data_IF_482426941157
#
_entry.id   IF_482426941157
#
_cell.length_a   1.000
_cell.length_b   1.000
_cell.length_c   1.000
_cell.angle_alpha   90.00
_cell.angle_beta   90.00
_cell.angle_gamma   90.00
#
_symmetry.space_group_name_H-M   'P 1'
#
loop_
_entity.id
_entity.type
_entity.pdbx_description
1 polymer ?
#
# COMPACT_ATOMS: atom_id res chain seq x y z
N UNK A 1 17.79 7.49 11.17
CA UNK A 1 16.12 7.84 11.91
C UNK A 1 15.04 8.02 9.99
N UNK A 2 13.86 6.86 10.10
CA UNK A 2 13.15 7.16 8.55
C UNK A 2 12.47 8.28 9.07
N UNK A 3 12.59 9.24 8.19
CA UNK A 3 11.52 10.33 7.84
C UNK A 3 10.02 9.98 7.90
N UNK A 4 9.39 10.04 8.58
CA UNK A 4 7.72 9.54 8.47
C UNK A 4 6.97 10.78 7.52
N UNK A 5 7.82 10.61 6.13
CA UNK A 5 6.76 10.77 5.02
C UNK A 5 5.32 10.49 4.94
N UNK A 6 4.62 11.61 6.02
CA UNK A 6 3.39 11.84 6.14
C UNK A 6 2.49 12.34 4.90
N UNK A 7 1.54 11.91 4.21
CA UNK A 7 0.79 12.63 3.01
C UNK A 7 0.24 13.54 3.54
N UNK A 8 0.47 14.87 3.46
CA UNK A 8 -0.49 16.06 4.03
C UNK A 8 -1.44 16.31 2.68
N UNK A 9 -2.74 16.10 3.89
CA UNK A 9 -4.24 16.35 2.97
C UNK A 9 -4.26 17.71 3.04
N UNK A 10 -4.43 18.61 2.42
CA UNK A 10 -5.17 20.24 2.16
C UNK A 10 -6.98 19.55 2.91
N UNK A 11 -7.12 20.48 4.47
CA UNK A 11 -8.09 20.16 4.81
C UNK A 11 -8.67 18.89 5.26
N UNK A 12 -7.44 18.25 6.64
CA UNK A 12 -7.66 17.21 7.25
C UNK A 12 -7.80 18.03 8.60
N UNK A 13 -7.63 18.87 8.84
CA UNK A 13 -7.78 19.67 10.32
C UNK A 13 -9.53 19.65 10.34
N UNK A 14 -10.38 20.11 9.04
CA UNK A 14 -11.59 20.35 9.01
C UNK A 14 -12.29 19.20 8.82
N UNK A 15 -11.85 17.86 7.75
CA UNK A 15 -12.70 16.50 8.07
C UNK A 15 -12.34 15.77 9.52
N UNK A 16 -10.63 16.21 10.35
CA UNK A 16 -11.05 16.17 11.77
C UNK A 16 -12.43 16.38 12.65
N UNK A 17 -12.12 17.90 12.56
CA UNK A 17 -13.20 18.28 12.92
C UNK A 17 -14.74 17.70 12.79
N UNK A 18 -15.33 17.50 12.05
CA UNK A 18 -16.13 17.03 11.26
C UNK A 18 -16.58 15.59 11.91
N UNK A 19 -15.61 14.48 11.89
CA UNK A 19 -15.00 13.33 12.60
C UNK A 19 -15.58 13.81 14.06
N UNK A 20 -15.16 14.56 14.64
CA UNK A 20 -15.04 14.13 16.10
C UNK A 20 -16.43 14.95 16.68
N UNK A 21 -16.76 15.29 15.74
CA UNK A 21 -18.81 15.95 16.07
C UNK A 21 -19.46 14.85 16.04
N UNK A 22 -19.40 13.81 15.75
CA UNK A 22 -20.34 12.93 15.13
C UNK A 22 -19.55 11.18 16.52
N UNK A 23 -21.13 10.68 16.90
CA UNK A 23 -21.00 9.80 18.04
C UNK A 23 -20.08 8.68 17.71
N UNK A 24 -19.28 8.33 18.56
CA UNK A 24 -18.59 7.24 18.40
C UNK A 24 -18.74 5.99 17.40
N UNK A 25 -19.73 5.66 17.49
CA UNK A 25 -20.04 4.68 16.53
C UNK A 25 -20.12 4.55 15.35
N UNK A 26 -20.66 6.02 14.92
CA UNK A 26 -20.47 6.71 13.31
C UNK A 26 -19.45 6.87 13.70
N UNK A 27 -18.66 7.79 13.55
CA UNK A 27 -17.19 8.54 13.82
C UNK A 27 -16.71 7.06 12.94
N UNK A 28 -16.54 6.07 13.59
CA UNK A 28 -15.51 4.87 13.43
C UNK A 28 -16.14 4.33 12.00
N UNK A 29 -17.05 4.12 12.17
CA UNK A 29 -17.81 3.51 10.71
C UNK A 29 -17.99 4.55 9.41
N UNK A 30 -17.96 5.96 9.46
CA UNK A 30 -17.39 6.51 8.64
C UNK A 30 -16.23 6.81 8.17
N UNK A 31 -15.29 6.73 9.09
CA UNK A 31 -13.54 6.91 9.26
C UNK A 31 -13.30 5.36 8.18
N UNK A 32 -13.89 4.30 8.75
CA UNK A 32 -14.05 2.80 8.39
C UNK A 32 -14.19 3.07 6.53
N UNK A 33 -15.17 3.64 6.02
CA UNK A 33 -15.89 3.54 5.29
C UNK A 33 -14.50 4.36 4.12
N UNK A 34 -14.92 6.05 4.48
CA UNK A 34 -13.76 6.78 4.16
C UNK A 34 -12.27 6.13 3.72
N UNK A 35 -11.48 5.59 4.63
CA UNK A 35 -10.15 4.95 4.39
C UNK A 35 -9.90 3.97 3.17
N UNK A 36 -11.56 3.20 3.42
CA UNK A 36 -11.15 2.08 2.21
C UNK A 36 -11.66 2.63 0.83
N UNK A 37 -12.15 3.49 0.86
CA UNK A 37 -12.49 4.05 -0.58
C UNK A 37 -11.31 4.64 -1.08
N UNK A 38 -10.45 5.24 0.10
CA UNK A 38 -9.31 6.13 -0.67
C UNK A 38 -7.68 4.76 -0.75
N UNK A 39 -8.08 4.12 -0.60
CA UNK A 39 -7.00 2.65 -0.49
C UNK A 39 -7.18 1.72 -1.03
N UNK A 40 -8.73 2.09 -2.07
CA UNK A 40 -8.98 0.94 -3.28
C UNK A 40 -8.68 1.56 -4.26
N UNK A 41 -9.06 2.86 -3.84
CA UNK A 41 -8.31 3.93 -5.57
C UNK A 41 -6.53 3.49 -5.48
N UNK A 42 -6.23 3.44 -4.40
CA UNK A 42 -4.36 3.70 -4.01
C UNK A 42 -4.39 1.91 -4.72
N UNK A 43 -4.79 0.94 -4.59
CA UNK A 43 -4.49 -0.67 -4.70
C UNK A 43 -4.56 -0.83 -5.79
N UNK A 44 -5.94 -0.01 -6.90
CA UNK A 44 -6.18 -0.84 -8.39
C UNK A 44 -4.87 0.55 -9.40
N UNK A 45 -4.64 1.48 -8.79
CA UNK A 45 -3.92 2.32 -9.24
C UNK A 45 -2.67 1.66 -9.30
N UNK A 46 -2.06 1.31 -8.10
CA UNK A 46 -0.80 0.29 -7.90
C UNK A 46 -0.51 -0.15 -8.98
N UNK A 47 -1.66 -1.07 -8.40
CA UNK A 47 -1.66 -2.90 -9.42
C UNK A 47 -1.72 -2.47 -10.87
N UNK A 48 -2.23 -1.41 -11.64
CA UNK A 48 -1.91 -1.02 -12.70
C UNK A 48 -0.69 -0.43 -13.51
N UNK A 49 0.08 0.22 -12.20
CA UNK A 49 1.51 0.45 -12.51
C UNK A 49 2.29 -0.31 -12.48
N UNK A 50 2.32 -1.38 -11.61
CA UNK A 50 3.03 -2.75 -11.76
C UNK A 50 2.98 -3.56 -13.16
N UNK A 51 4.95 -3.35 -13.64
CA UNK A 51 5.34 -3.70 -14.81
C UNK A 51 5.18 -5.23 -14.84
N UNK A 52 4.74 -6.03 -15.83
CA UNK A 52 4.58 -7.76 -15.89
C UNK A 52 5.73 -7.95 -16.56
N UNK A 53 6.49 -9.03 -16.18
CA UNK A 53 7.30 -9.80 -17.12
C UNK A 53 6.82 -10.43 -18.25
N UNK A 54 7.49 -10.17 -19.67
CA UNK A 54 7.30 -10.85 -20.90
C UNK A 54 6.53 -11.76 -20.86
N UNK A 55 7.84 -13.22 -19.58
CA UNK A 55 7.30 -14.40 -19.75
C UNK A 55 7.98 -15.05 -18.39
N UNK A 56 7.69 -16.19 -17.82
CA UNK A 56 8.01 -16.66 -16.90
C UNK A 56 9.55 -16.91 -16.53
N UNK A 57 9.85 -16.90 -15.33
CA UNK A 57 11.38 -16.71 -15.07
C UNK A 57 11.65 -17.91 -13.43
N UNK A 58 13.02 -18.38 -13.79
CA UNK A 58 13.22 -19.30 -12.75
C UNK A 58 14.13 -18.21 -11.98
N UNK A 59 14.19 -18.38 -10.45
CA UNK A 59 14.63 -18.09 -9.42
C UNK A 59 15.06 -19.01 -8.49
N UNK A 60 16.42 -18.53 -7.97
CA UNK A 60 16.95 -19.79 -7.06
C UNK A 60 16.94 -18.71 -5.75
N UNK A 61 16.40 -19.61 -5.00
CA UNK A 61 16.24 -19.25 -3.51
C UNK A 61 17.42 -18.91 -2.49
N UNK A 62 17.74 -18.88 -1.42
CA UNK A 62 18.75 -18.77 -0.92
C UNK A 62 18.99 -20.25 0.20
N UNK A 63 17.86 -21.03 -0.17
CA UNK A 63 18.10 -22.57 0.43
C UNK A 63 18.71 -23.71 -1.11
N UNK A 64 19.12 -22.68 -1.90
CA UNK A 64 19.02 -23.83 -3.21
C UNK A 64 18.03 -24.02 -3.98
N UNK A 65 16.72 -23.68 -3.36
CA UNK A 65 15.32 -24.18 -4.54
C UNK A 65 15.16 -23.16 -5.13
N UNK A 66 15.07 -23.92 -6.31
CA UNK A 66 14.59 -23.41 -7.72
C UNK A 66 13.41 -23.30 -8.04
N UNK A 67 12.68 -21.75 -7.66
CA UNK A 67 11.27 -21.34 -8.34
C UNK A 67 10.93 -20.83 -9.72
N UNK A 68 9.80 -20.89 -10.50
CA UNK A 68 9.35 -20.31 -11.20
C UNK A 68 8.33 -19.57 -10.96
N UNK A 69 8.63 -17.86 -11.40
CA UNK A 69 7.95 -17.08 -10.89
C UNK A 69 7.03 -16.57 -12.53
N UNK A 70 6.01 -16.05 -12.51
CA UNK A 70 4.99 -16.19 -13.16
C UNK A 70 5.02 -14.51 -13.42
N UNK A 71 4.60 -14.41 -14.66
CA UNK A 71 3.80 -12.51 -15.04
C UNK A 71 3.13 -12.53 -14.46
N UNK A 72 2.75 -11.52 -13.72
CA UNK A 72 1.83 -10.82 -12.69
C UNK A 72 1.94 -11.16 -11.54
N UNK A 73 2.47 -12.11 -11.32
CA UNK A 73 3.03 -12.73 -9.56
C UNK A 73 2.84 -11.29 -8.47
N UNK A 74 3.24 -10.64 -9.01
CA UNK A 74 3.73 -9.38 -7.85
C UNK A 74 2.04 -8.63 -8.14
N UNK A 75 1.54 -8.63 -9.11
CA UNK A 75 -0.08 -7.74 -8.73
C UNK A 75 -0.58 -8.63 -8.36
N UNK A 76 -0.82 -10.17 -8.06
CA UNK A 76 -1.73 -10.59 -8.03
C UNK A 76 -1.38 -11.08 -5.83
N UNK A 77 -0.30 -10.78 -6.15
CA UNK A 77 0.25 -10.75 -4.72
C UNK A 77 -0.15 -9.67 -3.70
N UNK A 78 -0.42 -8.40 -4.57
CA UNK A 78 -0.77 -7.72 -3.60
C UNK A 78 -2.07 -7.65 -3.17
N UNK A 79 -2.26 -7.17 -1.97
CA UNK A 79 -3.90 -6.86 -1.04
C UNK A 79 -3.89 -6.04 -0.37
N UNK A 80 -5.14 -5.47 -0.28
CA UNK A 80 -5.84 -4.36 0.94
C UNK A 80 -6.44 -5.24 2.04
N UNK A 81 -5.38 -4.32 3.16
CA UNK A 81 -6.44 -5.17 4.94
C UNK A 81 -6.56 -3.95 5.32
N UNK A 82 -7.68 -4.00 6.11
CA UNK A 82 -8.22 -3.22 7.64
C UNK A 82 -7.14 -3.25 8.59
N UNK A 83 -6.81 -2.16 8.84
CA UNK A 83 -5.84 -2.89 10.02
C UNK A 83 -6.82 -2.08 11.16
N UNK A 84 -7.08 -2.98 12.19
CA UNK A 84 -7.83 -2.07 13.63
C UNK A 84 -7.28 -0.75 14.29
N UNK A 85 -8.67 -0.76 14.54
CA UNK A 85 -7.78 0.64 15.18
C UNK A 85 -7.12 0.77 16.65
N UNK A 86 -6.40 2.27 16.68
CA UNK A 86 -5.61 2.04 17.82
C UNK A 86 -5.36 3.62 17.89
N UNK A 87 -4.50 4.32 19.36
CA UNK A 87 -4.84 5.30 20.13
C UNK A 87 -4.88 6.54 18.69
N UNK A 88 -3.84 6.00 18.04
CA UNK A 88 -3.14 6.70 16.98
C UNK A 88 -4.14 7.21 16.04
N UNK A 89 -5.22 6.33 15.42
CA UNK A 89 -5.93 6.34 14.61
C UNK A 89 -7.20 5.44 14.72
N UNK A 90 -7.93 6.52 14.45
CA UNK A 90 -9.33 5.91 13.92
C UNK A 90 -9.71 4.67 13.16
N UNK A 91 -9.45 4.52 12.10
CA UNK A 91 -9.31 3.57 10.66
C UNK A 91 -8.53 3.95 10.05
N UNK A 92 -7.87 2.42 9.66
CA UNK A 92 -6.58 2.53 8.54
C UNK A 92 -6.95 1.27 7.87
N UNK A 93 -6.33 1.24 6.14
CA UNK A 93 -6.50 0.71 5.59
C UNK A 93 -4.74 0.49 4.86
N UNK A 94 -4.22 -0.70 4.43
CA UNK A 94 -2.96 -0.87 4.31
C UNK A 94 -3.13 -1.58 3.22
N UNK A 95 -2.46 -1.09 1.57
CA UNK A 95 -2.21 -1.73 0.36
C UNK A 95 -0.41 -2.22 0.81
N UNK A 96 -0.45 -3.61 0.60
CA UNK A 96 0.38 -4.46 1.17
C UNK A 96 1.06 -5.81 -0.06
N UNK A 97 1.70 -6.95 0.32
CA UNK A 97 1.47 -7.98 0.29
C UNK A 97 1.63 -9.01 0.21
N UNK A 98 0.71 -10.04 0.11
CA UNK A 98 0.07 -11.30 0.79
C UNK A 98 2.41 -12.32 1.28
N UNK A 99 2.38 -12.02 2.61
CA UNK A 99 3.59 -12.93 2.87
C UNK A 99 3.43 -14.34 2.98
N UNK A 100 2.33 -15.16 3.25
CA UNK A 100 2.31 -16.47 3.27
C UNK A 100 1.85 -17.24 1.69
N UNK A 101 1.13 -16.58 1.08
CA UNK A 101 0.86 -17.55 -0.63
C UNK A 101 2.06 -16.92 -1.75
N UNK A 102 2.73 -16.21 -1.20
CA UNK A 102 3.58 -16.06 -2.11
C UNK A 102 5.06 -15.84 -1.46
N UNK A 103 5.84 -16.46 -1.57
CA UNK A 103 7.00 -16.42 -0.84
C UNK A 103 7.90 -15.14 -1.30
N UNK A 104 8.40 -14.51 -0.76
CA UNK A 104 9.54 -13.14 -0.82
C UNK A 104 8.82 -12.01 -1.59
N UNK A 105 7.99 -12.41 -2.22
CA UNK A 105 7.46 -11.41 -3.34
C UNK A 105 7.10 -10.06 -3.07
N UNK A 106 7.35 -10.09 -1.48
CA UNK A 106 7.60 -8.84 -0.88
C UNK A 106 8.47 -7.82 -0.61
N UNK A 107 9.07 -8.41 -0.80
CA UNK A 107 10.84 -8.49 -0.46
C UNK A 107 11.54 -7.44 -2.20
N UNK A 108 10.73 -8.53 -3.13
CA UNK A 108 11.06 -7.71 -4.51
C UNK A 108 10.11 -6.70 -4.56
N UNK A 109 9.16 -6.60 -4.18
CA UNK A 109 8.45 -5.68 -4.61
C UNK A 109 8.39 -3.57 -3.85
N UNK A 110 9.83 -3.75 -2.25
CA UNK A 110 10.38 -3.08 -2.02
C UNK A 110 11.55 -2.59 -2.95
N UNK A 111 12.20 -3.62 -3.59
CA UNK A 111 13.21 -3.26 -4.46
C UNK A 111 13.04 -2.67 -5.83
N UNK A 112 12.00 -2.96 -6.14
CA UNK A 112 11.04 -2.51 -7.27
C UNK A 112 10.79 -1.12 -7.43
N UNK A 113 9.86 -0.76 -6.01
CA UNK A 113 9.43 0.15 -5.32
C UNK A 113 10.46 1.43 -5.30
N UNK A 114 11.28 1.24 -4.83
CA UNK A 114 13.27 2.01 -4.24
C UNK A 114 14.25 1.92 -4.98
N UNK A 115 14.33 0.91 -5.70
CA UNK A 115 15.78 0.26 -7.06
C UNK A 115 16.49 -0.37 -5.76
N UNK A 116 17.63 -0.24 -6.31
CA UNK A 116 19.00 -1.18 -5.53
C UNK A 116 20.12 -0.52 -6.30
N UNK A 117 21.16 -0.24 -5.16
CA UNK A 117 22.35 0.39 -5.72
C UNK A 117 23.27 -0.22 -6.24
N UNK A 118 24.12 -0.18 -6.45
CA UNK A 118 25.43 -0.97 -6.87
C UNK A 118 26.20 -1.36 -5.38
N UNK A 119 26.24 -2.07 -4.91
CA UNK A 119 26.73 -2.69 -3.21
C UNK A 119 27.95 -4.27 -3.68
N UNK A 120 28.73 -3.87 -2.66
CA UNK A 120 29.46 -5.73 -2.74
C UNK A 120 28.69 -6.66 -2.31
N UNK A 121 29.15 -7.69 -2.84
CA UNK A 121 28.60 -8.88 -2.24
C UNK A 121 29.54 -9.84 -1.91
N UNK A 122 29.47 -10.37 -0.14
CA UNK A 122 30.57 -11.57 -0.40
C UNK A 122 29.70 -12.87 -0.34
N UNK A 123 29.97 -13.79 -0.59
CA UNK A 123 29.20 -15.27 -0.99
C UNK A 123 29.71 -15.98 0.16
N UNK A 124 29.44 -17.39 0.66
CA UNK A 124 29.53 -18.38 1.79
C UNK A 124 30.79 -19.12 1.72
N UNK A 125 31.52 -18.73 0.44
CA UNK A 125 32.67 -19.37 0.09
C UNK A 125 33.61 -18.36 -0.49
N UNK A 126 33.45 -16.95 0.81
CA UNK A 126 33.98 -15.60 0.69
C UNK A 126 34.32 -14.73 -0.82
N UNK A 127 33.81 -15.56 -2.07
CA UNK A 127 34.17 -14.67 -3.07
C UNK A 127 33.17 -13.47 -2.91
N UNK A 128 33.95 -12.30 -3.13
CA UNK A 128 33.14 -11.19 -3.87
C UNK A 128 32.68 -11.06 -5.15
N UNK A 129 31.97 -10.34 -5.14
CA UNK A 129 30.81 -9.94 -6.42
C UNK A 129 30.81 -8.59 -6.53
N UNK A 130 30.40 -7.81 -7.35
CA UNK A 130 29.87 -6.27 -7.43
C UNK A 130 28.60 -6.58 -7.94
N UNK A 131 27.34 -6.21 -6.92
CA UNK A 131 26.14 -6.91 -7.77
C UNK A 131 26.03 -5.04 -8.36
N UNK A 132 25.03 -4.66 -9.50
CA UNK A 132 24.93 -3.73 -10.03
C UNK A 132 24.32 -2.49 -10.24
N UNK A 133 22.89 -3.33 -9.17
CA UNK A 133 21.77 -3.01 -9.12
C UNK A 133 21.05 -2.96 -10.04
N UNK A 134 19.80 -2.02 -9.52
CA UNK A 134 18.74 -1.72 -10.51
C UNK A 134 18.00 -0.39 -10.14
N UNK A 135 17.61 0.35 -11.54
CA UNK A 135 16.98 1.18 -11.34
C UNK A 135 15.35 0.72 -10.70
N UNK A 136 14.90 2.17 -9.62
CA UNK A 136 13.18 1.79 -9.32
C UNK A 136 12.75 1.96 -10.55
N UNK A 137 11.54 1.18 -10.24
CA UNK A 137 10.37 1.47 -10.83
C UNK A 137 9.12 1.70 -9.87
N UNK A 138 8.63 2.87 -9.70
CA UNK A 138 7.82 3.37 -8.44
C UNK A 138 7.17 2.44 -9.01
N UNK A 139 6.02 2.31 -8.10
CA UNK A 139 4.27 1.66 -8.48
C UNK A 139 3.24 2.29 -7.66
N UNK A 140 3.54 2.29 -6.06
CA UNK A 140 3.29 3.19 -4.87
C UNK A 140 3.14 4.11 -4.64
N UNK A 141 4.28 4.84 -5.08
CA UNK A 141 4.25 6.56 -5.07
C UNK A 141 3.83 7.42 -6.00
N UNK A 142 3.71 6.50 -7.36
CA UNK A 142 2.74 7.29 -8.53
C UNK A 142 1.11 7.21 -7.88
N UNK A 143 0.94 6.02 -7.46
CA UNK A 143 -0.51 5.83 -7.24
C UNK A 143 -1.01 6.70 -6.38
N UNK A 144 -0.17 7.05 -5.29
CA UNK A 144 -0.77 8.23 -4.29
C UNK A 144 -0.53 9.47 -5.05
N UNK A 145 0.51 9.86 -6.02
CA UNK A 145 0.82 11.56 -5.66
C UNK A 145 0.37 11.68 -6.83
N UNK A 146 -0.39 11.36 -7.95
CA UNK A 146 -1.09 11.25 -9.06
C UNK A 146 -2.49 11.17 -8.32
N UNK A 147 -3.01 10.90 -7.58
CA UNK A 147 -4.77 10.53 -7.26
C UNK A 147 -4.70 11.80 -5.89
N UNK A 148 -3.87 12.32 -5.44
CA UNK A 148 -3.94 13.29 -3.95
C UNK A 148 -5.02 13.82 -4.17
N UNK A 149 -5.20 14.40 -4.93
CA UNK A 149 -7.10 15.41 -5.30
C UNK A 149 -8.01 14.04 -4.65
N UNK A 150 -8.35 13.54 -5.56
CA UNK A 150 -8.94 12.25 -5.65
C UNK A 150 -9.56 11.65 -4.55
N UNK A 151 -7.89 11.21 -3.98
CA UNK A 151 -8.15 10.79 -2.44
C UNK A 151 -8.46 11.56 -1.34
N UNK A 152 -8.48 12.89 -1.23
CA UNK A 152 -9.22 13.52 -0.36
C UNK A 152 -10.61 13.17 -1.15
N UNK A 153 -11.05 13.84 -1.72
CA UNK A 153 -12.61 13.85 -2.36
C UNK A 153 -13.41 12.65 -2.00
N UNK A 154 -12.45 11.51 -2.03
CA UNK A 154 -13.09 9.89 -1.71
C UNK A 154 -13.53 10.40 -0.13
N UNK A 155 -12.22 10.79 0.57
CA UNK A 155 -11.87 10.46 1.93
C UNK A 155 -13.23 11.64 2.40
N UNK A 156 -13.80 12.65 1.95
CA UNK A 156 -14.64 13.29 2.77
C UNK A 156 -15.66 12.68 1.95
N UNK A 157 -16.46 12.55 0.86
CA UNK A 157 -17.52 11.74 0.60
C UNK A 157 -17.25 10.59 1.40
N UNK A 158 -16.97 9.79 1.65
CA UNK A 158 -17.26 8.19 2.41
C UNK A 158 -17.40 9.24 3.95
N UNK A 159 -16.78 9.78 4.49
CA UNK A 159 -17.45 10.55 5.59
C UNK A 159 -19.19 11.21 5.77
N UNK A 160 -19.12 12.08 4.67
CA UNK A 160 -20.63 12.51 4.32
C UNK A 160 -21.57 11.14 4.24
N UNK A 161 -21.09 9.70 3.57
CA UNK A 161 -22.11 9.23 3.01
C UNK A 161 -22.21 8.78 4.73
N UNK A 162 -21.33 8.25 5.65
CA UNK A 162 -20.97 7.58 6.53
C UNK A 162 -22.10 8.45 7.40
N UNK A 163 -22.29 10.15 7.27
CA UNK A 163 -23.30 10.83 8.72
C UNK A 163 -24.90 10.60 7.41
N UNK A 164 -25.24 10.43 6.20
CA UNK A 164 -26.33 10.41 5.76
C UNK A 164 -26.57 8.62 6.53
N UNK A 165 -26.41 8.25 6.40
CA UNK A 165 -26.72 6.08 6.99
C UNK A 165 -27.09 6.58 8.18
N UNK A 166 -26.66 7.52 8.97
CA UNK A 166 -26.64 7.20 10.70
C UNK A 166 -28.25 8.25 10.63
N UNK A 167 -28.57 9.40 10.10
CA UNK A 167 -29.98 9.94 10.09
C UNK A 167 -30.94 9.31 9.35
N UNK A 168 -30.74 8.76 8.49
CA UNK A 168 -31.76 7.68 7.99
C UNK A 168 -31.97 6.60 9.20
N UNK A 169 -30.97 5.74 9.89
CA UNK A 169 -31.84 5.32 11.28
C UNK A 169 -32.39 5.33 11.77
N UNK A 170 -32.66 7.32 12.28
CA UNK A 170 -32.84 7.58 13.24
C UNK A 170 -34.72 8.23 12.95
N UNK A 171 -35.20 7.69 12.16
CA UNK A 171 -36.23 7.51 11.34
C UNK A 171 -37.13 6.23 11.08
#
# INVERSE_FOLDING_TARGET
MAKKTGLKIDGAAELGKLLQSLPEKLRKKAAREATRRAAELVFKQAKANIRRADGAYRVTLKGGETITRQPGELADAMIMTHVPEAKSYLSQHKVTFARKKHNDVWKIAHFIESGVNVHRITSKNGQEYTHPGHRAYPFLKPAVSKNKAQIYRLIKDGIGDGMKDVLKKKK
#
